data_IF_318177040850
#
_entry.id   IF_318177040850
#
_cell.length_a   1.000
_cell.length_b   1.000
_cell.length_c   1.000
_cell.angle_alpha   90.00
_cell.angle_beta   90.00
_cell.angle_gamma   90.00
#
_symmetry.space_group_name_H-M   'P 1'
#
loop_
_entity.id
_entity.type
_entity.pdbx_description
1 polymer ?
#
# COMPACT_ATOMS: atom_id res chain seq x y z
N UNK A 1 17.22 -12.75 12.58
CA UNK A 1 17.60 -14.25 12.23
C UNK A 1 17.14 -14.21 10.59
N UNK A 2 17.92 -14.60 9.89
CA UNK A 2 17.91 -14.97 8.52
C UNK A 2 16.88 -15.71 8.12
N UNK A 3 16.15 -14.54 7.13
CA UNK A 3 14.71 -15.01 6.68
C UNK A 3 15.20 -16.62 5.93
N UNK A 4 14.47 -18.08 6.24
CA UNK A 4 14.86 -19.23 5.71
C UNK A 4 14.60 -18.88 4.25
N UNK A 5 15.92 -19.97 3.41
CA UNK A 5 16.30 -19.62 2.36
C UNK A 5 14.70 -20.45 1.61
N UNK A 6 13.85 -21.04 1.64
CA UNK A 6 12.74 -21.58 1.16
C UNK A 6 11.57 -20.64 0.59
N UNK A 7 12.28 -18.99 1.37
CA UNK A 7 11.02 -17.71 0.93
C UNK A 7 11.23 -17.24 -0.31
N UNK A 8 12.84 -17.34 -0.61
CA UNK A 8 13.34 -17.00 -1.76
C UNK A 8 12.86 -17.60 -3.42
N UNK A 9 13.21 -19.00 -2.63
CA UNK A 9 12.88 -19.96 -3.62
C UNK A 9 11.03 -19.63 -3.98
N UNK A 10 10.41 -19.65 -3.28
CA UNK A 10 8.57 -19.69 -3.78
C UNK A 10 8.70 -18.07 -4.49
N UNK A 11 9.43 -16.72 -4.14
CA UNK A 11 9.24 -15.49 -5.42
C UNK A 11 9.76 -15.83 -6.35
N UNK A 12 10.46 -16.46 -6.53
CA UNK A 12 11.74 -16.64 -7.92
C UNK A 12 10.76 -17.94 -8.57
N UNK A 13 10.08 -19.03 -7.98
CA UNK A 13 9.21 -19.57 -8.91
C UNK A 13 8.04 -19.37 -9.25
N UNK A 14 7.52 -17.97 -8.64
CA UNK A 14 5.85 -17.36 -8.65
C UNK A 14 6.22 -16.91 -9.70
N UNK A 15 7.25 -15.92 -9.76
CA UNK A 15 8.09 -14.93 -11.11
C UNK A 15 7.80 -15.91 -12.17
N UNK A 16 8.83 -17.17 -12.16
CA UNK A 16 9.02 -18.42 -13.29
C UNK A 16 8.00 -18.76 -13.91
N UNK A 17 6.95 -18.87 -13.09
CA UNK A 17 5.25 -19.08 -13.66
C UNK A 17 4.22 -17.76 -14.03
N UNK A 18 4.82 -16.91 -13.93
CA UNK A 18 3.69 -15.49 -14.41
C UNK A 18 2.65 -15.61 -15.28
N UNK A 19 2.67 -16.34 -15.87
CA UNK A 19 1.71 -16.73 -16.73
C UNK A 19 0.67 -17.65 -16.39
N UNK A 20 1.01 -18.62 -15.73
CA UNK A 20 -0.76 -19.40 -15.07
C UNK A 20 -1.05 -18.58 -14.02
N UNK A 21 -2.26 -18.41 -14.63
CA UNK A 21 -3.45 -17.47 -14.02
C UNK A 21 -3.56 -17.71 -12.40
N UNK A 22 -3.44 -18.90 -11.82
CA UNK A 22 -3.17 -19.39 -10.87
C UNK A 22 -2.61 -19.15 -9.74
N UNK A 23 -1.23 -18.43 -10.31
CA UNK A 23 -0.14 -17.74 -9.82
C UNK A 23 -0.08 -16.02 -10.00
N UNK A 24 -0.06 -15.88 -11.17
CA UNK A 24 -0.59 -14.42 -12.10
C UNK A 24 -1.64 -13.63 -10.81
N UNK A 25 -2.78 -13.94 -10.06
CA UNK A 25 -3.57 -13.41 -9.02
C UNK A 25 -2.71 -12.81 -7.95
N UNK A 26 -1.99 -13.74 -7.40
CA UNK A 26 -0.84 -14.06 -6.13
C UNK A 26 0.19 -12.60 -6.50
N UNK A 27 0.94 -12.99 -7.77
CA UNK A 27 1.61 -11.73 -8.28
C UNK A 27 1.21 -9.89 -8.26
N UNK A 28 0.24 -10.38 -8.55
CA UNK A 28 -1.20 -8.72 -8.66
C UNK A 28 -1.21 -8.26 -7.37
N UNK A 29 -1.66 -9.09 -6.50
CA UNK A 29 -1.19 -8.75 -5.32
C UNK A 29 -0.54 -8.15 -4.59
N UNK A 30 0.66 -8.45 -4.91
CA UNK A 30 2.42 -8.42 -3.98
C UNK A 30 3.36 -7.36 -4.92
N UNK A 31 2.67 -7.20 -6.49
CA UNK A 31 3.50 -6.62 -7.10
C UNK A 31 2.46 -5.36 -7.91
N UNK A 32 1.30 -5.71 -8.54
CA UNK A 32 0.72 -4.61 -9.08
C UNK A 32 0.61 -3.04 -8.47
N UNK A 33 0.30 -2.56 -9.53
CA UNK A 33 0.32 -1.07 -9.38
C UNK A 33 -1.13 -1.09 -7.97
N UNK A 34 -0.76 -0.19 -6.66
CA UNK A 34 -2.04 0.25 -6.28
C UNK A 34 -3.27 1.03 -6.45
N UNK A 35 -4.51 0.61 -7.36
CA UNK A 35 -5.27 2.02 -7.81
C UNK A 35 -5.51 2.93 -6.82
N UNK A 36 -5.57 4.21 -7.49
CA UNK A 36 -5.90 5.51 -6.15
C UNK A 36 -6.57 5.34 -5.14
N UNK A 37 -7.78 4.32 -4.89
CA UNK A 37 -8.61 4.12 -4.20
C UNK A 37 -8.99 2.35 -3.67
N UNK A 38 -8.86 2.31 -2.56
CA UNK A 38 -9.02 0.85 -1.97
C UNK A 38 -10.24 0.78 -0.84
N UNK A 39 -11.06 0.04 -1.19
CA UNK A 39 -12.29 -0.11 0.13
C UNK A 39 -12.52 -1.55 0.09
N UNK A 40 -12.36 -1.99 1.66
CA UNK A 40 -12.52 -3.02 2.02
C UNK A 40 -13.77 -3.59 2.73
N UNK A 41 -14.65 -4.66 2.58
CA UNK A 41 -16.20 -5.03 3.32
C UNK A 41 -15.30 -5.89 4.49
N UNK A 42 -14.63 -5.72 5.70
CA UNK A 42 -14.20 -6.37 6.65
C UNK A 42 -15.79 -7.38 6.50
N UNK A 43 -16.89 -7.46 6.96
CA UNK A 43 -17.33 -8.78 7.15
C UNK A 43 -17.42 -9.98 6.26
N UNK A 44 -16.69 -9.99 5.09
CA UNK A 44 -17.06 -10.76 3.73
C UNK A 44 -15.66 -10.29 3.16
N UNK A 45 -14.47 -9.99 4.00
CA UNK A 45 -13.30 -9.88 3.31
C UNK A 45 -12.35 -9.40 4.84
N UNK A 46 -12.38 -10.22 5.71
CA UNK A 46 -11.49 -9.90 7.09
C UNK A 46 -9.65 -9.93 6.76
N UNK A 47 -9.84 -10.59 5.68
CA UNK A 47 -8.20 -10.61 5.44
C UNK A 47 -7.92 -9.17 4.51
N UNK A 48 -8.82 -8.47 4.05
CA UNK A 48 -8.40 -7.29 2.99
C UNK A 48 -7.79 -7.67 1.45
N UNK A 49 -8.38 -8.76 0.93
CA UNK A 49 -7.95 -9.17 -0.39
C UNK A 49 -8.47 -8.42 -1.70
N UNK A 50 -9.88 -8.45 -1.05
CA UNK A 50 -10.64 -7.92 -2.45
C UNK A 50 -11.52 -6.14 -1.96
N UNK A 51 -10.40 -5.62 -3.06
CA UNK A 51 -11.16 -4.27 -3.28
C UNK A 51 -12.06 -4.34 -3.98
N UNK A 52 -13.21 -3.34 -3.13
CA UNK A 52 -14.45 -3.28 -3.60
C UNK A 52 -14.80 -1.50 -4.11
N UNK A 53 -13.59 -0.59 -4.00
CA UNK A 53 -13.65 0.43 -4.65
C UNK A 53 -14.34 1.03 -5.46
N UNK A 54 -14.48 0.01 -6.84
CA UNK A 54 -14.73 0.29 -8.07
C UNK A 54 -16.33 -0.23 -7.97
N UNK A 55 -16.84 -1.20 -7.13
CA UNK A 55 -18.33 -1.77 -7.15
C UNK A 55 -19.27 -0.59 -6.97
N UNK A 56 -20.07 -0.30 -8.15
CA UNK A 56 -21.16 0.95 -7.76
C UNK A 56 -22.13 0.40 -6.26
N UNK A 57 -22.80 -0.38 -5.73
CA UNK A 57 -22.79 -1.23 -4.79
C UNK A 57 -22.00 -0.12 -3.40
N UNK A 58 -20.98 0.08 -3.58
CA UNK A 58 -20.35 1.00 -2.39
C UNK A 58 -20.06 2.32 -3.13
N UNK A 59 -20.54 2.68 -4.02
CA UNK A 59 -20.15 4.41 -4.59
C UNK A 59 -20.61 5.04 -2.84
N UNK A 60 -21.30 4.85 -2.85
CA UNK A 60 -22.02 5.84 -1.50
C UNK A 60 -21.11 6.02 -0.22
N UNK A 61 -20.87 4.69 0.36
CA UNK A 61 -19.91 4.67 1.33
C UNK A 61 -18.37 5.20 1.01
N UNK A 62 -17.86 5.25 -0.06
CA UNK A 62 -16.72 5.26 -0.71
C UNK A 62 -16.63 7.08 -0.77
N UNK A 63 -17.56 7.43 -1.06
CA UNK A 63 -17.87 9.38 -1.13
C UNK A 63 -17.92 9.55 -0.05
N UNK A 64 -18.69 9.29 0.98
CA UNK A 64 -19.02 9.30 2.43
C UNK A 64 -17.62 9.45 3.00
N UNK A 65 -16.75 8.36 3.20
CA UNK A 65 -15.78 7.82 3.75
C UNK A 65 -14.34 8.94 2.85
N UNK A 66 -14.18 9.11 1.69
CA UNK A 66 -13.48 10.09 1.12
C UNK A 66 -14.18 11.55 1.54
N UNK A 67 -15.59 12.00 1.69
CA UNK A 67 -15.06 13.09 2.55
C UNK A 67 -14.86 13.24 4.00
N UNK A 68 -15.23 12.35 4.68
CA UNK A 68 -14.32 12.51 6.07
C UNK A 68 -13.02 12.15 6.03
N UNK A 69 -12.56 11.80 5.47
CA UNK A 69 -10.93 11.54 5.27
C UNK A 69 -10.33 13.14 4.95
N UNK A 70 -11.23 13.37 3.59
CA UNK A 70 -10.47 14.96 3.36
C UNK A 70 -10.74 16.03 4.61
N UNK A 71 -11.96 15.70 4.80
CA UNK A 71 -12.06 16.82 6.26
C UNK A 71 -11.18 16.61 7.58
N UNK A 72 -11.02 15.67 7.67
CA UNK A 72 -10.29 14.91 8.85
C UNK A 72 -8.63 15.77 8.56
N UNK A 73 -7.85 15.14 7.18
CA UNK A 73 -6.76 15.84 6.71
C UNK A 73 -6.78 16.85 6.74
N UNK A 74 -7.73 18.08 6.49
CA UNK A 74 -7.63 19.41 6.35
C UNK A 74 -7.51 20.15 8.44
N UNK A 75 -8.51 19.21 8.47
CA UNK A 75 -8.75 19.95 10.33
C UNK A 75 -7.38 19.41 11.07
N UNK A 76 -6.99 18.66 11.15
CA UNK A 76 -5.12 18.48 11.50
C UNK A 76 -3.92 18.89 10.64
N UNK A 77 -4.00 19.84 9.57
CA UNK A 77 -3.08 20.83 8.98
C UNK A 77 -2.20 19.26 8.45
N UNK A 78 -2.69 18.46 7.99
CA UNK A 78 -1.70 17.57 7.15
C UNK A 78 -0.59 18.66 6.34
N UNK A 79 0.22 18.83 6.07
CA UNK A 79 1.19 19.29 5.46
C UNK A 79 0.77 18.66 3.81
N UNK A 80 0.69 17.27 3.78
CA UNK A 80 0.78 16.97 2.36
C UNK A 80 -0.87 16.80 1.66
N UNK A 81 -1.34 17.79 2.41
CA UNK A 81 -3.18 18.24 1.71
C UNK A 81 -2.76 19.09 1.36
N UNK A 82 -1.76 20.51 1.84
CA UNK A 82 -1.49 21.54 1.06
C UNK A 82 -0.48 21.51 -0.03
N UNK A 83 0.57 20.84 0.23
CA UNK A 83 1.47 20.28 -0.84
C UNK A 83 1.63 19.03 -1.02
N UNK A 84 0.84 18.36 -1.66
CA UNK A 84 1.01 16.94 -2.13
C UNK A 84 2.23 16.67 -3.20
N UNK A 85 3.12 17.65 -3.37
CA UNK A 85 4.50 16.79 -4.34
C UNK A 85 5.34 18.04 -3.31
N UNK A 86 5.31 18.12 -1.99
CA UNK A 86 6.05 18.84 -1.50
C UNK A 86 7.16 17.86 -0.90
N UNK A 87 8.34 17.90 -0.52
CA UNK A 87 9.38 17.40 0.29
C UNK A 87 9.59 17.83 1.44
N UNK A 88 8.87 18.51 2.70
CA UNK A 88 9.11 18.70 3.53
C UNK A 88 9.32 17.62 4.65
N UNK A 89 8.97 16.34 4.19
CA UNK A 89 9.86 15.00 5.04
C UNK A 89 11.05 14.66 4.59
N UNK A 90 11.47 14.99 3.31
CA UNK A 90 13.00 14.95 2.89
C UNK A 90 13.74 15.91 3.63
N UNK A 91 13.70 17.27 3.94
CA UNK A 91 14.40 18.28 4.24
C UNK A 91 14.58 17.74 5.97
N UNK A 92 13.56 16.61 6.59
CA UNK A 92 14.30 16.97 7.99
C UNK A 92 15.34 16.15 8.43
N UNK A 93 16.40 16.88 9.29
CA UNK A 93 17.62 16.65 9.35
C UNK A 93 18.04 14.80 9.57
N UNK A 94 18.91 14.60 9.01
CA UNK A 94 19.13 12.99 9.57
C UNK A 94 19.58 12.81 10.70
N UNK A 95 18.92 12.51 12.09
CA UNK A 95 20.17 12.10 12.88
C UNK A 95 20.66 10.84 13.50
N UNK A 96 21.02 9.67 12.13
CA UNK A 96 21.56 8.68 11.79
C UNK A 96 22.87 9.01 12.05
N UNK A 97 23.53 8.09 13.52
CA UNK A 97 25.21 8.84 13.24
C UNK A 97 25.96 8.15 12.17
N UNK A 98 26.94 8.29 11.75
CA UNK A 98 27.83 7.33 10.93
C UNK A 98 27.59 5.49 10.88
N UNK A 99 27.54 5.26 10.15
CA UNK A 99 27.89 3.77 10.07
C UNK A 99 28.51 3.27 10.76
N UNK A 100 28.85 2.73 11.90
CA UNK A 100 30.00 2.16 12.38
C UNK A 100 31.37 1.88 12.40
N UNK A 101 31.48 1.50 11.04
CA UNK A 101 32.22 0.82 9.84
C UNK A 101 32.30 1.62 8.93
N UNK A 102 32.58 2.82 9.01
CA UNK A 102 33.41 3.92 7.98
C UNK A 102 34.35 4.14 8.51
N UNK A 103 35.24 3.25 7.66
CA UNK A 103 36.71 3.41 7.87
C UNK A 103 37.47 4.24 6.49
#
# INVERSE_FOLDING_TARGET
>A
DPVPFKVYQTLVQALANASDPTIRQFLDLAFAKRPQEELFHLPSDPDLIRNVASDPKFSQTLSKLKARLKNWIRKTNDSRAQDPLGNSFDQYRYYGGPPKNSK
#
